data_IF_117099797942
#
_entry.id   IF_117099797942
#
_cell.length_a   1.000
_cell.length_b   1.000
_cell.length_c   1.000
_cell.angle_alpha   90.00
_cell.angle_beta   90.00
_cell.angle_gamma   90.00
#
_symmetry.space_group_name_H-M   'P 1'
#
loop_
_entity.id
_entity.type
_entity.pdbx_description
1 polymer ?
#
# COMPACT_ATOMS: atom_id res chain seq x y z
N UNK A 1 4.32 -32.34 15.66
CA UNK A 1 2.96 -33.12 15.94
C UNK A 1 2.19 -32.06 16.79
N UNK A 2 0.91 -31.74 15.08
CA UNK A 2 0.05 -30.93 15.80
C UNK A 2 -0.78 -31.15 16.86
N UNK A 3 -1.09 -30.45 18.54
CA UNK A 3 -1.87 -31.05 18.94
C UNK A 3 -3.17 -30.86 18.94
N UNK A 4 -3.78 -31.65 19.09
CA UNK A 4 -5.66 -31.72 19.04
C UNK A 4 -6.39 -30.67 18.97
N UNK A 5 -5.93 -29.62 19.43
CA UNK A 5 -6.80 -28.66 19.49
C UNK A 5 -5.88 -27.42 18.27
N UNK A 6 -4.72 -27.72 17.09
CA UNK A 6 -4.26 -27.25 16.28
C UNK A 6 -5.41 -28.37 15.29
N UNK A 7 -5.31 -29.52 15.23
CA UNK A 7 -6.47 -30.26 14.18
C UNK A 7 -7.51 -29.81 14.15
N UNK A 8 -8.35 -29.57 15.38
CA UNK A 8 -9.88 -29.06 14.86
C UNK A 8 -9.54 -27.61 14.77
N UNK A 9 -8.64 -26.70 14.92
CA UNK A 9 -8.79 -25.05 14.17
C UNK A 9 -8.53 -25.59 12.68
N UNK A 10 -7.72 -26.40 12.15
CA UNK A 10 -7.45 -26.27 11.28
C UNK A 10 -8.39 -27.02 10.24
N UNK A 11 -9.72 -27.78 11.03
CA UNK A 11 -10.72 -28.51 10.26
C UNK A 11 -11.51 -27.62 10.11
N UNK A 12 -12.24 -27.12 11.49
CA UNK A 12 -13.12 -25.79 11.39
C UNK A 12 -12.38 -24.56 10.13
N UNK A 13 -11.51 -23.71 10.07
CA UNK A 13 -11.35 -23.41 9.33
C UNK A 13 -10.97 -23.45 7.74
N UNK A 14 -11.21 -24.93 7.57
CA UNK A 14 -10.82 -25.37 6.16
C UNK A 14 -12.45 -25.57 5.57
N UNK A 15 -12.77 -25.80 6.75
CA UNK A 15 -14.62 -26.33 6.58
C UNK A 15 -15.49 -25.29 5.98
N UNK A 16 -15.28 -24.20 7.01
CA UNK A 16 -16.06 -22.65 6.85
C UNK A 16 -15.22 -22.59 5.17
N UNK A 17 -13.86 -22.36 4.88
CA UNK A 17 -13.34 -21.85 3.35
C UNK A 17 -14.12 -22.56 2.56
N UNK A 18 -14.30 -23.73 2.51
CA UNK A 18 -14.98 -24.47 1.43
C UNK A 18 -16.40 -24.16 1.63
N UNK A 19 -17.25 -24.24 2.46
CA UNK A 19 -18.62 -23.93 2.78
C UNK A 19 -18.52 -22.43 1.85
N UNK A 20 -17.74 -21.31 1.94
CA UNK A 20 -17.57 -19.95 1.49
C UNK A 20 -17.75 -20.46 0.14
N UNK A 21 -16.52 -20.73 -0.53
CA UNK A 21 -16.40 -21.14 -1.71
C UNK A 21 -17.98 -21.77 -2.63
N UNK A 22 -18.08 -23.07 -1.74
CA UNK A 22 -19.60 -23.37 -2.19
C UNK A 22 -20.51 -22.42 -2.73
N UNK A 23 -20.64 -21.43 -1.45
CA UNK A 23 -22.17 -20.84 -1.40
C UNK A 23 -21.38 -19.47 -2.19
N UNK A 24 -20.39 -19.08 -2.74
CA UNK A 24 -20.31 -17.93 -3.22
C UNK A 24 -19.92 -18.66 -4.82
N UNK A 25 -19.80 -19.87 -5.39
CA UNK A 25 -19.43 -20.34 -6.22
C UNK A 25 -17.83 -20.64 -6.55
N UNK A 26 -17.61 -20.61 -7.87
CA UNK A 26 -16.42 -20.23 -8.61
C UNK A 26 -16.23 -18.41 -8.49
N UNK A 27 -17.07 -17.74 -8.61
CA UNK A 27 -16.81 -16.50 -8.45
C UNK A 27 -16.38 -15.91 -7.33
N UNK A 28 -16.58 -16.16 -5.78
CA UNK A 28 -16.20 -15.69 -4.93
C UNK A 28 -14.66 -15.88 -4.64
N UNK A 29 -14.13 -17.33 -5.57
CA UNK A 29 -12.72 -17.42 -5.55
C UNK A 29 -11.72 -16.43 -6.31
N UNK A 30 -12.66 -15.57 -7.30
CA UNK A 30 -11.68 -14.52 -8.19
C UNK A 30 -12.27 -13.37 -7.23
N UNK A 31 -13.52 -12.88 -6.92
CA UNK A 31 -14.04 -11.76 -6.85
C UNK A 31 -13.31 -11.27 -4.89
N UNK A 32 -12.71 -12.40 -4.41
CA UNK A 32 -12.31 -12.13 -3.29
C UNK A 32 -10.91 -11.42 -3.25
N UNK A 33 -10.06 -11.80 -3.69
CA UNK A 33 -8.84 -11.51 -4.47
C UNK A 33 -9.01 -10.37 -5.05
N UNK A 34 -10.06 -9.87 -5.77
CA UNK A 34 -9.78 -8.71 -6.56
C UNK A 34 -9.93 -7.62 -6.14
N UNK A 35 -11.24 -7.72 -5.20
CA UNK A 35 -11.99 -6.47 -3.95
C UNK A 35 -10.57 -6.08 -3.20
N UNK A 36 -9.79 -7.39 -2.73
CA UNK A 36 -8.87 -6.96 -2.00
C UNK A 36 -7.80 -6.27 -2.65
N UNK A 37 -7.22 -6.63 -3.75
CA UNK A 37 -6.13 -5.90 -4.53
C UNK A 37 -6.72 -4.30 -4.81
N UNK A 38 -8.37 -4.33 -5.09
CA UNK A 38 -8.55 -2.58 -5.60
C UNK A 38 -8.63 -2.06 -4.11
N UNK A 39 -9.19 -2.64 -2.47
CA UNK A 39 -9.39 -2.40 -1.86
C UNK A 39 -7.59 -1.77 -0.95
N UNK A 40 -6.71 -2.42 -1.46
CA UNK A 40 -5.40 -1.86 -1.23
C UNK A 40 -4.75 -1.37 -1.71
N UNK A 41 -4.75 -0.54 -3.43
CA UNK A 41 -4.56 0.07 -4.58
C UNK A 41 -5.16 1.58 -3.63
N UNK A 42 -6.78 1.60 -3.36
CA UNK A 42 -7.54 2.73 -2.79
C UNK A 42 -6.86 3.26 -1.50
N UNK A 43 -6.54 2.76 -0.62
CA UNK A 43 -6.00 2.80 0.44
C UNK A 43 -4.81 3.16 0.41
N UNK A 44 -3.44 2.83 -0.86
CA UNK A 44 -2.16 3.41 -0.97
C UNK A 44 -2.33 4.60 -1.63
N UNK A 45 -2.90 5.06 -2.40
CA UNK A 45 -3.90 6.19 -3.33
C UNK A 45 -3.94 7.38 -1.84
N UNK A 46 -4.64 6.69 -0.55
CA UNK A 46 -5.47 8.12 -0.30
C UNK A 46 -4.13 8.31 0.90
N UNK A 47 -3.37 7.33 0.68
CA UNK A 47 -2.07 7.92 1.93
C UNK A 47 -0.93 8.53 0.86
N UNK A 48 -0.87 8.45 0.31
CA UNK A 48 0.09 9.73 -1.07
C UNK A 48 -0.36 11.09 -1.15
N UNK A 49 -1.30 11.64 -0.28
CA UNK A 49 -1.53 13.13 0.33
C UNK A 49 -0.23 13.49 0.82
N UNK A 50 0.34 13.49 1.30
CA UNK A 50 1.90 13.54 2.02
C UNK A 50 2.11 14.59 0.70
N UNK A 51 2.16 15.63 0.02
CA UNK A 51 2.30 16.52 -1.02
C UNK A 51 4.27 16.76 -0.12
N UNK A 52 4.88 15.59 -0.99
CA UNK A 52 6.45 15.94 -0.60
C UNK A 52 6.62 17.03 -2.37
N UNK A 53 6.38 18.05 -1.76
CA UNK A 53 6.88 19.19 -2.86
C UNK A 53 8.32 18.86 -3.59
N UNK A 54 8.30 18.37 -4.92
CA UNK A 54 9.23 18.21 -5.56
C UNK A 54 10.67 18.80 -5.33
N UNK A 55 12.04 18.25 -5.38
CA UNK A 55 12.73 18.94 -5.56
C UNK A 55 13.04 20.67 -5.95
N UNK A 56 13.35 21.60 -5.57
CA UNK A 56 13.17 22.74 -6.38
C UNK A 56 14.61 23.26 -7.03
N UNK A 57 14.44 23.74 -7.94
CA UNK A 57 15.98 23.91 -9.21
C UNK A 57 15.84 25.34 -8.31
N UNK A 58 17.50 26.14 -8.61
CA UNK A 58 18.08 27.40 -7.92
C UNK A 58 17.95 28.03 -9.43
N UNK A 59 17.85 29.43 -9.30
CA UNK A 59 17.44 29.76 -10.65
C UNK A 59 18.87 30.44 -10.63
N UNK A 60 20.02 30.53 -9.92
CA UNK A 60 21.18 31.01 -10.44
C UNK A 60 22.02 29.81 -11.26
N UNK A 61 22.23 28.74 -10.76
CA UNK A 61 23.22 27.69 -10.93
C UNK A 61 22.57 26.14 -11.15
N UNK A 62 21.14 25.95 -11.32
CA UNK A 62 20.23 25.22 -11.46
C UNK A 62 20.35 24.12 -11.25
N UNK A 63 21.39 24.12 -9.65
CA UNK A 63 21.05 22.98 -9.05
C UNK A 63 19.50 22.31 -8.18
N UNK A 64 19.22 21.10 -7.51
CA UNK A 64 18.40 20.88 -6.72
C UNK A 64 18.29 21.08 -5.46
N UNK A 65 17.75 21.80 -4.82
CA UNK A 65 17.52 21.93 -3.38
C UNK A 65 16.30 21.46 -2.68
N UNK A 66 15.88 20.87 -1.45
CA UNK A 66 15.29 20.71 -0.89
C UNK A 66 14.00 21.59 -0.55
N UNK A 67 12.71 21.11 -0.77
CA UNK A 67 11.54 21.56 -0.72
C UNK A 67 11.39 22.93 0.00
N UNK A 68 11.36 24.00 0.22
CA UNK A 68 11.47 24.96 1.27
C UNK A 68 12.55 25.72 1.49
N UNK A 69 13.73 25.14 1.14
CA UNK A 69 14.97 26.02 1.06
C UNK A 69 14.78 27.08 0.96
N UNK A 70 15.36 28.18 1.53
CA UNK A 70 15.31 29.81 1.28
C UNK A 70 16.44 29.88 0.42
N UNK A 71 17.54 29.11 0.49
CA UNK A 71 18.79 29.53 0.12
C UNK A 71 19.57 27.93 -0.62
N UNK A 72 20.07 28.24 -1.77
CA UNK A 72 20.69 27.34 -2.55
C UNK A 72 22.01 26.41 -1.67
N UNK A 73 21.82 25.61 -1.33
CA UNK A 73 23.07 25.02 -0.46
C UNK A 73 25.10 25.11 -1.42
N UNK A 74 24.42 25.34 -2.95
CA UNK A 74 25.76 25.23 -3.31
C UNK A 74 26.11 26.70 -3.89
N UNK A 75 25.50 27.56 -3.53
CA UNK A 75 25.98 29.23 -4.30
C UNK A 75 25.39 29.86 -3.51
N UNK A 76 24.84 29.72 -2.47
CA UNK A 76 24.48 30.45 -1.67
C UNK A 76 23.71 31.86 -2.06
N UNK A 77 22.31 31.85 -3.19
CA UNK A 77 21.83 32.75 -3.74
C UNK A 77 20.62 31.83 -3.23
N UNK A 78 19.14 33.47 -3.25
CA UNK A 78 17.88 32.32 -2.36
C UNK A 78 17.05 31.76 -3.41
N UNK A 79 16.54 31.08 -3.43
CA UNK A 79 15.44 30.19 -3.98
C UNK A 79 14.21 30.75 -4.28
#
# INVERSE_FOLDING_TARGET
MASGNELALYGFVSLVAVLFVLMTGPLGLVAIPFVLIVAGFAKMSAESDAESAGPVNCSGCGAPNEPGAEVCQYCDETL
#
